data_IF_628353180418
#
_entry.id   IF_628353180418
#
_cell.length_a   1.000
_cell.length_b   1.000
_cell.length_c   1.000
_cell.angle_alpha   90.00
_cell.angle_beta   90.00
_cell.angle_gamma   90.00
#
_symmetry.space_group_name_H-M   'P 1'
#
loop_
_entity.id
_entity.type
_entity.pdbx_description
1 polymer ?
#
# COMPACT_ATOMS: atom_id res chain seq x y z
N UNK A 1 -11.76 0.32 -12.91
CA UNK A 1 -10.64 1.43 -12.74
C UNK A 1 -9.72 1.53 -13.80
N UNK A 2 -9.32 2.37 -15.05
CA UNK A 2 -8.52 1.84 -16.16
C UNK A 2 -7.29 1.67 -15.74
N UNK A 3 -6.25 0.76 -15.80
CA UNK A 3 -4.78 0.31 -16.01
C UNK A 3 -4.21 1.48 -16.56
N UNK A 4 -4.48 2.09 -17.69
CA UNK A 4 -3.61 2.58 -18.70
C UNK A 4 -3.77 4.25 -17.47
N UNK A 5 -4.67 4.83 -17.00
CA UNK A 5 -4.72 5.97 -15.84
C UNK A 5 -3.95 5.54 -14.89
N UNK A 6 -4.09 4.53 -14.25
CA UNK A 6 -2.87 4.23 -12.97
C UNK A 6 -1.43 4.29 -13.42
N UNK A 7 -1.28 3.97 -14.44
CA UNK A 7 0.06 3.85 -14.82
C UNK A 7 0.72 5.53 -15.12
N UNK A 8 -0.41 6.17 -15.74
CA UNK A 8 -0.51 7.88 -15.68
C UNK A 8 -0.05 8.52 -13.95
N UNK A 9 -0.90 8.23 -13.56
CA UNK A 9 -1.02 8.71 -11.76
C UNK A 9 0.29 8.31 -11.37
N UNK A 10 0.92 6.86 -11.56
CA UNK A 10 1.99 6.51 -11.09
C UNK A 10 3.36 7.59 -11.65
N UNK A 11 3.37 7.77 -12.64
CA UNK A 11 4.34 8.58 -13.13
C UNK A 11 3.92 10.02 -12.73
N UNK A 12 2.67 10.41 -12.31
CA UNK A 12 2.47 11.87 -12.33
C UNK A 12 2.88 12.30 -11.42
N UNK A 13 3.19 13.80 -11.77
CA UNK A 13 3.65 14.89 -10.48
C UNK A 13 3.20 14.72 -9.73
N UNK A 14 2.26 14.40 -9.10
CA UNK A 14 1.83 14.51 -7.62
C UNK A 14 2.94 13.96 -6.78
N UNK A 15 3.55 14.19 -5.23
CA UNK A 15 4.23 14.09 -4.69
C UNK A 15 4.13 12.35 -4.32
N UNK A 16 5.33 11.64 -3.82
CA UNK A 16 4.60 10.14 -3.11
C UNK A 16 4.58 10.86 -1.73
N UNK A 17 3.26 10.03 -0.66
CA UNK A 17 3.45 10.66 0.42
C UNK A 17 4.62 9.57 0.95
N UNK A 18 4.49 8.86 0.77
CA UNK A 18 5.89 7.57 1.02
C UNK A 18 6.96 7.19 0.33
N UNK A 19 7.76 6.79 -0.12
CA UNK A 19 8.77 6.10 -1.16
C UNK A 19 9.74 5.46 -0.58
N UNK A 20 10.29 4.06 -0.78
CA UNK A 20 11.26 3.58 -0.75
C UNK A 20 11.36 1.89 -0.59
N UNK A 21 12.29 1.54 -0.67
CA UNK A 21 12.86 0.14 -1.04
C UNK A 21 12.22 -1.12 0.57
N UNK A 22 11.54 -1.88 -0.09
CA UNK A 22 10.83 -3.10 1.22
C UNK A 22 11.38 -4.40 0.53
N UNK A 23 11.56 -5.18 1.08
CA UNK A 23 10.96 -6.78 0.07
C UNK A 23 9.58 -7.56 0.33
N UNK A 24 9.43 -7.65 -1.04
CA UNK A 24 7.85 -8.00 -0.95
C UNK A 24 7.88 -9.37 -0.93
N UNK A 25 7.39 -10.85 -0.52
CA UNK A 25 7.19 -12.15 -1.18
C UNK A 25 6.58 -12.44 -2.07
N UNK A 26 7.48 -13.09 -2.90
CA UNK A 26 6.41 -13.42 -4.55
C UNK A 26 5.35 -14.27 -4.04
N UNK A 27 4.05 -14.18 -5.12
CA UNK A 27 3.00 -14.96 -4.61
C UNK A 27 3.10 -16.59 -5.48
N UNK A 28 3.93 -16.75 -6.25
CA UNK A 28 4.38 -18.10 -6.62
C UNK A 28 5.49 -18.35 -6.13
N UNK A 29 6.35 -17.62 -6.98
CA UNK A 29 7.85 -17.96 -5.99
C UNK A 29 8.25 -17.28 -4.31
N UNK A 30 7.72 -18.20 -3.14
CA UNK A 30 7.22 -17.58 -1.70
C UNK A 30 8.44 -17.44 -1.30
N UNK A 31 9.97 -16.83 -2.65
CA UNK A 31 11.06 -16.21 -1.86
C UNK A 31 10.82 -14.36 -1.70
N UNK A 32 11.46 -13.69 -1.28
CA UNK A 32 11.19 -12.26 -0.99
C UNK A 32 12.08 -11.58 -1.92
N UNK A 33 11.82 -10.29 -3.02
CA UNK A 33 12.21 -9.51 -3.59
C UNK A 33 12.39 -8.28 -3.44
N UNK A 34 13.63 -7.32 -3.79
CA UNK A 34 13.48 -6.18 -3.38
C UNK A 34 12.85 -5.65 -4.31
N UNK A 35 11.71 -4.25 -4.00
CA UNK A 35 11.49 -3.38 -4.65
C UNK A 35 11.23 -2.35 -4.05
N UNK A 36 10.98 -1.25 -5.05
CA UNK A 36 10.46 0.45 -5.15
C UNK A 36 9.09 0.20 -4.63
N UNK A 37 8.72 0.60 -3.80
CA UNK A 37 7.67 1.09 -2.94
C UNK A 37 7.58 2.85 -2.86
N UNK A 38 6.37 2.99 -3.83
CA UNK A 38 5.93 4.32 -3.88
C UNK A 38 4.24 4.67 -3.17
N UNK A 39 3.74 4.88 -2.43
CA UNK A 39 2.49 5.71 -1.68
C UNK A 39 2.37 6.83 -2.04
N UNK A 40 0.85 6.74 -3.19
CA UNK A 40 0.20 7.97 -3.28
C UNK A 40 -1.37 8.21 -3.04
N UNK A 41 -1.89 8.78 -2.32
CA UNK A 41 -2.89 9.09 -1.68
C UNK A 41 -3.31 7.31 -1.07
N UNK A 42 -4.14 6.78 -1.48
CA UNK A 42 -4.56 5.20 -1.07
C UNK A 42 -4.05 4.25 -2.24
N UNK A 43 -3.39 4.41 -3.24
CA UNK A 43 -2.72 3.70 -4.25
C UNK A 43 -1.30 3.48 -3.55
N UNK A 44 -0.83 2.41 -3.14
CA UNK A 44 0.81 1.57 -3.24
C UNK A 44 1.29 1.26 -4.64
N UNK A 45 2.27 1.52 -5.02
CA UNK A 45 2.77 1.34 -6.41
C UNK A 45 4.43 0.36 -5.88
N UNK A 46 4.51 -0.56 -6.81
CA UNK A 46 5.72 -0.88 -6.65
C UNK A 46 6.58 -1.42 -8.19
N UNK A 47 7.65 -0.80 -7.87
CA UNK A 47 8.76 -0.72 -9.21
C UNK A 47 9.72 -2.02 -9.10
N UNK A 48 10.76 -2.61 -9.72
CA UNK A 48 11.85 -3.50 -10.06
C UNK A 48 13.03 -2.63 -9.18
N UNK A 49 12.99 -1.49 -9.44
CA UNK A 49 14.26 -0.47 -9.13
C UNK A 49 13.36 1.14 -9.09
N UNK A 50 14.17 1.99 -8.25
CA UNK A 50 14.01 3.12 -8.35
C UNK A 50 13.97 3.71 -9.53
N UNK A 51 13.43 4.44 -9.58
CA UNK A 51 13.34 5.89 -11.16
C UNK A 51 12.74 4.35 -12.59
N UNK A 52 12.16 3.36 -12.31
CA UNK A 52 11.47 3.01 -12.98
C UNK A 52 9.89 3.68 -13.66
N UNK A 53 9.46 3.37 -15.12
CA UNK A 53 8.83 4.50 -15.61
C UNK A 53 7.27 3.42 -15.59
N UNK A 54 7.24 2.22 -15.49
CA UNK A 54 6.30 1.75 -15.17
C UNK A 54 6.36 0.70 -14.09
N UNK A 55 5.29 0.75 -12.99
CA UNK A 55 5.14 -0.09 -11.99
C UNK A 55 4.72 -1.86 -12.21
N UNK A 56 5.37 -2.49 -11.48
CA UNK A 56 5.23 -4.15 -11.90
C UNK A 56 3.55 -4.30 -11.23
N UNK A 57 3.33 -3.45 -10.25
CA UNK A 57 2.17 -3.65 -9.92
C UNK A 57 1.60 -2.24 -8.58
N UNK A 58 0.63 -2.58 -8.54
CA UNK A 58 -0.20 -1.94 -7.42
C UNK A 58 -1.28 -2.66 -6.41
N UNK A 59 -1.12 -1.86 -5.68
CA UNK A 59 -2.36 -2.29 -4.28
C UNK A 59 -2.72 -0.85 -4.21
N UNK A 60 -4.52 -0.94 -4.39
CA UNK A 60 -5.38 -0.19 -3.79
C UNK A 60 -5.49 -0.24 -2.23
N UNK A 61 -5.03 0.53 -1.32
CA UNK A 61 -5.41 0.45 0.38
C UNK A 61 -6.97 0.44 0.74
N UNK A 62 -7.91 1.06 -0.03
CA UNK A 62 -9.51 0.91 0.25
C UNK A 62 -9.86 -0.74 0.86
N UNK A 63 -10.38 -0.95 2.11
CA UNK A 63 -10.88 -2.10 3.08
C UNK A 63 -9.75 -2.63 3.22
N UNK A 64 -8.42 -2.27 2.95
CA UNK A 64 -7.30 -3.38 3.60
C UNK A 64 -7.17 -3.23 5.25
N UNK A 65 -6.73 -4.32 6.10
CA UNK A 65 -6.03 -3.98 7.12
C UNK A 65 -4.24 -4.19 6.88
N UNK A 66 -3.79 -3.07 7.82
CA UNK A 66 -1.96 -3.72 8.42
C UNK A 66 -2.05 -4.36 9.59
N UNK A 67 -1.18 -5.74 9.40
CA UNK A 67 -1.10 -6.97 10.38
C UNK A 67 0.50 -6.94 10.37
N UNK A 68 0.81 -6.91 11.91
CA UNK A 68 1.67 -7.47 12.19
C UNK A 68 2.14 -9.10 11.67
N UNK A 69 3.36 -9.72 11.50
CA UNK A 69 3.33 -11.09 11.29
C UNK A 69 4.18 -11.54 12.69
N UNK A 70 3.89 -11.54 13.67
CA UNK A 70 4.28 -12.01 14.50
C UNK A 70 5.27 -13.37 14.81
N UNK A 71 4.89 -14.51 13.88
CA UNK A 71 5.50 -15.43 13.59
C UNK A 71 6.59 -15.30 12.75
N UNK A 72 6.92 -13.82 12.20
CA UNK A 72 8.32 -13.97 11.01
C UNK A 72 9.21 -13.31 12.36
N UNK A 73 10.69 -13.83 12.44
CA UNK A 73 11.70 -13.29 12.84
C UNK A 73 12.43 -12.36 12.01
N UNK A 74 11.51 -12.04 11.16
CA UNK A 74 12.06 -10.44 10.28
C UNK A 74 10.81 -9.41 10.80
N UNK A 75 11.79 -7.87 10.53
CA UNK A 75 10.07 -6.76 10.10
C UNK A 75 9.28 -7.07 9.39
N UNK A 76 8.38 -7.89 9.54
CA UNK A 76 7.60 -8.40 8.73
C UNK A 76 6.09 -7.92 8.83
N UNK A 77 5.53 -7.69 7.64
CA UNK A 77 4.07 -6.73 8.14
C UNK A 77 2.88 -7.84 6.74
N UNK A 78 1.71 -7.66 6.96
CA UNK A 78 1.26 -8.12 5.81
C UNK A 78 -0.44 -7.17 5.70
N UNK A 79 -0.63 -6.93 3.95
CA UNK A 79 -1.36 -6.28 3.57
C UNK A 79 -2.41 -7.37 3.11
N UNK A 80 -3.69 -7.23 3.80
CA UNK A 80 -4.97 -8.20 3.89
C UNK A 80 -5.75 -7.20 3.68
N UNK A 81 -6.97 -7.95 3.21
CA UNK A 81 -8.41 -7.79 2.38
C UNK A 81 -9.45 -8.59 3.16
N UNK A 82 -10.30 -8.43 3.19
CA UNK A 82 -11.60 -8.96 3.88
C UNK A 82 -12.48 -8.88 2.12
N UNK A 83 -13.33 -10.64 1.82
CA UNK A 83 -13.19 -11.38 2.72
C UNK A 83 -12.36 -12.30 2.84
N UNK A 84 -11.95 -13.37 4.04
CA UNK A 84 -11.00 -14.13 3.57
C UNK A 84 -11.12 -15.33 2.30
N UNK A 85 -9.73 -15.17 1.51
CA UNK A 85 -9.52 -15.36 0.17
C UNK A 85 -9.08 -14.59 -0.83
N UNK A 86 -9.27 -13.32 -0.38
CA UNK A 86 -8.50 -12.67 -0.70
C UNK A 86 -6.98 -12.36 -0.84
N UNK A 87 -6.33 -11.81 -1.39
CA UNK A 87 -4.82 -12.00 -1.70
C UNK A 87 -4.17 -10.73 -0.40
N UNK A 88 -3.46 -11.52 0.11
CA UNK A 88 -2.46 -11.49 1.00
C UNK A 88 -1.23 -10.75 0.42
N UNK A 89 -0.87 -9.15 0.74
CA UNK A 89 0.96 -8.83 0.49
C UNK A 89 1.80 -9.21 1.77
N UNK A 90 2.48 -10.06 1.89
CA UNK A 90 3.73 -10.18 2.46
C UNK A 90 4.60 -9.31 2.98
N UNK A 91 5.08 -8.32 3.23
CA UNK A 91 6.21 -7.18 2.82
C UNK A 91 7.21 -7.06 4.13
N UNK A 92 8.47 -7.06 3.80
CA UNK A 92 9.62 -7.17 5.49
C UNK A 92 10.06 -6.06 4.77
N UNK A 93 10.60 -5.30 6.08
CA UNK A 93 11.75 -4.46 6.05
C UNK A 93 12.69 -4.48 6.46
N UNK A 94 14.31 -3.43 5.92
CA UNK A 94 15.49 -3.68 6.59
C UNK A 94 15.99 -3.73 8.00
N UNK A 95 14.81 -2.84 8.49
CA UNK A 95 14.41 -2.41 10.23
C UNK A 95 13.20 -2.19 10.68
N UNK A 96 13.44 -2.41 12.24
CA UNK A 96 12.15 -2.52 12.81
C UNK A 96 11.59 -0.89 12.56
N UNK A 97 12.41 0.53 12.80
CA UNK A 97 12.17 1.66 12.68
C UNK A 97 11.22 1.61 10.82
N UNK A 98 12.06 1.24 9.89
CA UNK A 98 11.35 1.21 8.87
C UNK A 98 9.83 0.61 8.47
N UNK A 99 9.93 -0.80 9.23
CA UNK A 99 8.08 -1.23 9.37
C UNK A 99 7.69 -0.48 9.89
N UNK A 100 8.10 0.21 11.02
CA UNK A 100 6.70 0.69 11.89
C UNK A 100 6.03 2.12 11.12
N UNK A 101 7.33 3.10 10.26
CA UNK A 101 7.01 4.13 9.29
C UNK A 101 6.36 3.68 8.15
N UNK A 102 6.68 2.21 7.84
CA UNK A 102 5.57 2.10 6.57
C UNK A 102 3.93 2.01 7.12
N UNK A 103 3.94 0.85 8.24
CA UNK A 103 2.69 0.47 8.48
C UNK A 103 1.66 1.71 9.02
N UNK A 104 2.46 2.16 9.29
CA UNK A 104 1.74 3.58 9.85
C UNK A 104 1.17 4.55 8.47
N UNK A 105 1.96 4.72 7.65
CA UNK A 105 1.99 5.14 6.25
C UNK A 105 0.51 4.56 5.64
N UNK A 106 0.73 3.33 5.73
CA UNK A 106 -0.18 2.46 4.75
C UNK A 106 -1.78 2.37 5.47
N UNK A 107 -1.75 2.19 6.96
CA UNK A 107 -2.76 2.48 7.73
C UNK A 107 -3.26 3.78 8.12
N UNK A 108 -2.59 4.96 7.77
CA UNK A 108 -3.25 6.20 7.53
C UNK A 108 -3.67 6.43 6.26
N UNK A 109 -3.21 6.11 4.73
CA UNK A 109 -3.18 6.10 3.90
C UNK A 109 -5.24 5.63 3.97
N UNK A 110 -5.34 4.12 4.19
CA UNK A 110 -6.61 3.55 3.82
C UNK A 110 -7.26 4.37 4.90
N UNK A 111 -7.59 4.88 6.12
CA UNK A 111 -7.79 4.89 7.10
C UNK A 111 -8.46 6.81 6.52
N UNK A 112 -7.49 7.38 6.14
CA UNK A 112 -8.07 9.03 5.89
C UNK A 112 -9.31 8.92 4.69
N UNK A 113 -8.61 8.42 3.99
CA UNK A 113 -9.62 7.93 2.54
C UNK A 113 -11.23 7.80 3.07
N UNK A 114 -11.33 7.01 4.22
CA UNK A 114 -12.24 6.47 4.68
C UNK A 114 -13.19 7.48 6.15
N UNK A 115 -12.73 8.50 6.29
CA UNK A 115 -12.37 9.19 7.15
C UNK A 115 -13.07 10.47 6.39
N UNK A 116 -12.57 10.76 4.65
CA UNK A 116 -13.08 11.72 4.38
C UNK A 116 -14.45 11.77 3.88
N UNK A 117 -14.64 10.47 3.47
CA UNK A 117 -15.84 9.95 2.34
C UNK A 117 -16.93 9.50 3.51
N UNK A 118 -16.37 9.25 4.64
CA UNK A 118 -18.03 9.64 5.81
C UNK A 118 -17.96 11.41 6.30
N UNK A 119 -16.94 12.04 6.46
CA UNK A 119 -17.45 13.30 6.78
C UNK A 119 -18.12 13.49 5.26
N UNK A 120 -17.63 13.19 4.19
CA UNK A 120 -18.36 14.15 2.62
C UNK A 120 -19.86 13.58 2.82
N UNK A 121 -20.48 12.46 3.26
CA UNK A 121 -21.52 11.56 3.61
C UNK A 121 -22.61 12.02 4.52
N UNK A 122 -21.64 12.44 5.88
CA UNK A 122 -22.40 13.10 7.14
C UNK A 122 -22.50 14.83 6.71
N UNK A 123 -21.67 14.86 5.59
CA UNK A 123 -22.26 16.95 5.37
C UNK A 123 -23.67 16.71 4.97
N UNK A 124 -23.73 15.62 3.28
CA UNK A 124 -24.84 14.94 2.75
C UNK A 124 -26.10 14.89 3.38
N UNK A 125 -26.05 13.96 4.13
CA UNK A 125 -27.26 14.01 5.73
C UNK A 125 -27.74 15.61 6.37
N UNK A 126 -26.99 16.24 6.53
CA UNK A 126 -27.25 17.03 7.39
C UNK A 126 -27.58 17.98 6.43
N UNK A 127 -27.68 18.82 4.65
CA UNK A 127 -27.64 19.14 4.59
C UNK A 127 -28.93 18.78 3.26
N UNK A 128 -29.48 17.68 4.12
CA UNK A 128 -31.18 17.73 3.96
C UNK A 128 -32.34 17.76 4.67
#
# INVERSE_FOLDING_TARGET
INEKGLALYAGSGTPADKEGYLLKKGEVNKGFQKRWFVLKGNLLFYYDKKGDREPIGMIALEGCTIELDENSDNFTFQIAFAPAGCRTYIISAESQELMESWMKALSCAGYDYVRLMVSELQNQLNDL
#
